data_IF_114761240385
#
_entry.id   IF_114761240385
#
_cell.length_a   1.000
_cell.length_b   1.000
_cell.length_c   1.000
_cell.angle_alpha   90.00
_cell.angle_beta   90.00
_cell.angle_gamma   90.00
#
_symmetry.space_group_name_H-M   'P 1'
#
loop_
_entity.id
_entity.type
_entity.pdbx_description
1 polymer ?
#
# COMPACT_ATOMS: atom_id res chain seq x y z
N UNK A 1 -10.36 -37.73 13.18
CA UNK A 1 -11.06 -37.53 12.18
C UNK A 1 -9.49 -36.96 11.25
N UNK A 2 -9.88 -38.39 10.96
CA UNK A 2 -8.40 -38.83 9.69
C UNK A 2 -9.36 -39.38 8.36
N UNK A 3 -10.39 -39.26 7.79
CA UNK A 3 -11.28 -39.96 7.24
C UNK A 3 -12.17 -38.82 6.49
N UNK A 4 -12.25 -37.76 6.26
CA UNK A 4 -12.46 -36.71 5.55
C UNK A 4 -11.41 -36.36 5.12
N UNK A 5 -9.84 -36.43 5.44
CA UNK A 5 -8.90 -36.52 4.51
C UNK A 5 -8.55 -36.57 3.41
N UNK A 6 -9.18 -35.87 1.83
CA UNK A 6 -8.89 -36.84 0.56
C UNK A 6 -9.90 -36.55 0.00
N UNK A 7 -11.29 -36.03 0.01
CA UNK A 7 -12.18 -35.85 -1.24
C UNK A 7 -12.22 -35.09 -2.35
N UNK A 8 -12.23 -33.99 -1.38
CA UNK A 8 -12.14 -32.26 -2.43
C UNK A 8 -10.98 -32.00 -3.23
N UNK A 9 -9.67 -32.53 -2.59
CA UNK A 9 -8.07 -32.68 -3.02
C UNK A 9 -7.79 -33.49 -3.60
N UNK A 10 -8.54 -34.90 -2.97
CA UNK A 10 -7.72 -36.09 -4.02
C UNK A 10 -8.97 -36.26 -5.09
N UNK A 11 -9.98 -35.73 -5.28
CA UNK A 11 -11.03 -35.78 -6.62
C UNK A 11 -10.17 -35.08 -7.71
N UNK A 12 -9.37 -34.10 -7.33
CA UNK A 12 -8.97 -32.66 -8.23
C UNK A 12 -7.58 -33.78 -8.61
N UNK A 13 -7.05 -34.26 -7.85
CA UNK A 13 -6.02 -35.15 -7.91
C UNK A 13 -6.07 -37.03 -8.86
N UNK A 14 -7.11 -37.41 -8.25
CA UNK A 14 -7.73 -38.35 -9.02
C UNK A 14 -8.26 -38.61 -10.43
N UNK A 15 -8.72 -37.52 -10.59
CA UNK A 15 -9.84 -37.30 -12.36
C UNK A 15 -7.95 -36.68 -12.89
N UNK A 16 -6.55 -36.24 -12.20
CA UNK A 16 -5.42 -35.77 -13.43
C UNK A 16 -4.61 -37.00 -13.56
N UNK A 17 -5.16 -38.15 -12.66
CA UNK A 17 -4.11 -39.43 -13.21
C UNK A 17 -4.75 -40.18 -14.37
N UNK A 18 -6.07 -39.81 -15.03
CA UNK A 18 -6.19 -40.37 -16.03
C UNK A 18 -6.15 -39.44 -17.17
N UNK A 19 -4.73 -39.75 -17.67
CA UNK A 19 -3.70 -39.27 -18.62
C UNK A 19 -4.53 -38.98 -19.79
N UNK A 20 -5.14 -37.55 -20.16
CA UNK A 20 -5.61 -36.73 -21.08
C UNK A 20 -5.96 -35.84 -20.87
N UNK A 21 -5.17 -35.02 -19.81
CA UNK A 21 -4.85 -33.24 -19.71
C UNK A 21 -3.62 -33.57 -18.71
N UNK A 22 -2.64 -34.07 -18.90
CA UNK A 22 -1.38 -33.52 -18.66
C UNK A 22 -1.27 -32.09 -19.19
N UNK A 23 -1.00 -31.66 -18.39
CA UNK A 23 -0.75 -29.95 -18.46
C UNK A 23 -2.19 -28.95 -18.65
N UNK A 24 -2.74 -28.91 -17.44
CA UNK A 24 -4.06 -27.83 -17.54
C UNK A 24 -4.02 -27.08 -16.90
N UNK A 25 -3.77 -25.21 -16.89
CA UNK A 25 -3.82 -24.39 -15.96
C UNK A 25 -5.34 -24.13 -15.51
N UNK A 26 -5.93 -25.10 -14.74
CA UNK A 26 -7.01 -25.46 -14.13
C UNK A 26 -7.70 -24.21 -13.49
N UNK A 27 -6.53 -23.32 -12.29
CA UNK A 27 -7.27 -22.30 -11.30
C UNK A 27 -6.79 -21.32 -11.62
N UNK A 28 -7.74 -20.06 -11.65
CA UNK A 28 -7.71 -18.95 -11.42
C UNK A 28 -6.55 -18.49 -11.55
N UNK A 29 -5.54 -18.51 -10.29
CA UNK A 29 -4.38 -18.09 -9.77
C UNK A 29 -2.92 -18.51 -11.28
N UNK A 30 -3.49 -19.26 -11.81
CA UNK A 30 -2.66 -19.59 -12.62
C UNK A 30 -2.36 -18.40 -13.87
N UNK A 31 -3.98 -18.12 -14.60
CA UNK A 31 -4.31 -17.32 -15.58
C UNK A 31 -3.90 -15.58 -15.16
N UNK A 32 -4.36 -15.50 -13.65
CA UNK A 32 -3.90 -14.58 -13.03
C UNK A 32 -2.40 -13.77 -12.96
N UNK A 33 -1.27 -15.08 -12.77
CA UNK A 33 0.25 -15.28 -12.57
C UNK A 33 1.04 -14.66 -14.03
N UNK A 34 -0.13 -16.12 -14.87
CA UNK A 34 0.67 -15.79 -16.27
C UNK A 34 0.51 -14.22 -17.13
N UNK A 35 -0.86 -13.21 -16.90
CA UNK A 35 -1.17 -12.26 -17.15
C UNK A 35 -0.33 -11.27 -16.91
N UNK A 36 0.33 -11.15 -15.30
CA UNK A 36 1.12 -10.51 -14.38
C UNK A 36 2.52 -10.58 -15.14
N UNK A 37 2.95 -12.08 -15.57
CA UNK A 37 4.36 -11.58 -16.16
C UNK A 37 4.29 -11.48 -17.61
N UNK A 38 3.03 -11.65 -18.04
CA UNK A 38 3.24 -11.00 -19.16
C UNK A 38 3.43 -9.49 -19.44
N UNK A 39 2.29 -8.73 -18.56
CA UNK A 39 2.65 -7.47 -18.59
C UNK A 39 3.75 -7.03 -18.08
N UNK A 40 4.34 -7.97 -17.07
CA UNK A 40 5.67 -6.84 -16.72
C UNK A 40 6.83 -7.04 -18.07
N UNK A 41 6.63 -8.28 -18.80
CA UNK A 41 7.51 -8.49 -19.82
C UNK A 41 7.32 -7.48 -21.25
N UNK A 42 5.66 -7.09 -21.02
CA UNK A 42 5.47 -6.12 -21.91
C UNK A 42 5.77 -4.99 -22.00
N UNK A 43 5.83 -3.95 -20.89
CA UNK A 43 6.62 -2.67 -20.38
C UNK A 43 7.97 -2.23 -19.70
N UNK A 44 8.41 -1.69 -20.67
CA UNK A 44 9.29 -1.41 -20.15
C UNK A 44 9.54 -0.03 -19.67
N UNK A 45 8.85 -0.66 -18.42
CA UNK A 45 8.71 1.33 -17.95
C UNK A 45 10.08 1.77 -17.62
N UNK A 46 11.26 1.12 -17.02
CA UNK A 46 12.47 1.64 -16.93
C UNK A 46 13.59 1.35 -17.55
N UNK A 47 13.24 1.30 -18.81
CA UNK A 47 14.37 1.51 -20.04
C UNK A 47 15.25 0.09 -20.20
N UNK A 48 16.40 0.55 -19.18
CA UNK A 48 18.07 -0.75 -19.14
C UNK A 48 17.37 -0.98 -18.55
N UNK A 49 16.91 -1.19 -17.14
CA UNK A 49 16.64 -1.83 -16.05
C UNK A 49 14.87 -2.73 -16.03
N UNK A 50 14.68 -2.56 -17.41
CA UNK A 50 12.96 -3.50 -17.80
C UNK A 50 13.03 -4.18 -17.07
N UNK A 51 14.14 -5.22 -17.30
CA UNK A 51 14.55 -6.70 -16.64
C UNK A 51 14.09 -6.96 -14.82
N UNK A 52 14.25 -6.15 -14.57
CA UNK A 52 14.20 -5.97 -12.74
C UNK A 52 13.24 -6.21 -12.61
N UNK A 53 11.77 -5.92 -13.40
CA UNK A 53 10.27 -6.28 -12.79
C UNK A 53 9.42 -7.65 -13.27
N UNK A 54 10.45 -8.17 -14.07
CA UNK A 54 9.70 -9.44 -13.97
C UNK A 54 10.98 -10.41 -13.37
N UNK A 55 12.32 -10.28 -13.06
CA UNK A 55 13.09 -10.64 -12.06
C UNK A 55 12.46 -10.77 -10.56
N UNK A 56 11.77 -9.28 -10.18
CA UNK A 56 10.85 -9.26 -8.70
C UNK A 56 10.03 -10.04 -9.14
N UNK A 57 8.99 -10.17 -9.89
CA UNK A 57 7.79 -11.12 -10.23
C UNK A 57 8.07 -12.19 -10.27
N UNK A 58 9.01 -12.86 -11.01
CA UNK A 58 9.32 -14.03 -10.86
C UNK A 58 9.50 -14.66 -8.94
N UNK A 59 10.85 -13.59 -8.38
CA UNK A 59 11.05 -14.22 -7.01
C UNK A 59 9.57 -14.32 -6.29
N UNK A 60 9.15 -12.87 -6.38
CA UNK A 60 7.56 -13.07 -5.70
C UNK A 60 7.10 -14.16 -5.86
N UNK A 61 6.72 -14.91 -6.86
CA UNK A 61 6.22 -16.10 -7.43
C UNK A 61 7.12 -17.31 -6.89
N UNK A 62 8.07 -17.46 -6.77
CA UNK A 62 9.13 -18.43 -5.93
C UNK A 62 8.53 -18.42 -4.45
N UNK A 63 8.55 -17.36 -3.80
CA UNK A 63 8.13 -17.33 -2.57
C UNK A 63 6.92 -17.59 -2.22
N UNK A 64 5.76 -17.06 -3.26
CA UNK A 64 4.69 -17.73 -2.85
C UNK A 64 4.49 -19.08 -2.44
N UNK A 65 4.89 -19.98 -3.82
CA UNK A 65 4.94 -21.14 -3.86
C UNK A 65 5.81 -21.74 -2.71
N UNK A 66 6.50 -21.56 -2.38
CA UNK A 66 7.58 -21.76 -0.82
C UNK A 66 6.55 -21.67 0.33
N UNK A 67 5.79 -20.50 0.27
CA UNK A 67 5.17 -20.04 1.35
C UNK A 67 3.61 -20.98 2.38
N UNK A 68 3.02 -20.85 0.23
CA UNK A 68 1.71 -22.21 0.43
C UNK A 68 2.28 -23.03 0.38
N UNK A 69 3.17 -23.73 -0.21
CA UNK A 69 3.87 -25.29 0.32
C UNK A 69 4.12 -25.56 1.55
N UNK A 70 4.72 -24.66 2.32
CA UNK A 70 4.83 -24.79 3.80
C UNK A 70 3.82 -24.45 4.68
N UNK A 71 2.77 -24.08 4.22
CA UNK A 71 1.35 -23.65 5.37
C UNK A 71 1.09 -25.11 5.15
N UNK A 72 0.15 -25.65 3.63
CA UNK A 72 0.23 -26.90 3.86
C UNK A 72 0.48 -27.82 4.56
N UNK A 73 1.64 -27.84 4.30
CA UNK A 73 2.47 -28.95 4.68
C UNK A 73 2.96 -29.22 6.65
N UNK A 74 3.05 -27.30 6.95
CA UNK A 74 2.67 -27.17 8.55
C UNK A 74 1.52 -27.27 9.01
N UNK A 75 0.52 -27.01 8.10
CA UNK A 75 -1.29 -27.26 8.61
C UNK A 75 -1.72 -28.70 8.91
N UNK A 76 -1.25 -29.65 7.99
CA UNK A 76 -1.68 -31.26 7.31
C UNK A 76 -1.55 -31.93 7.72
N UNK A 77 0.38 -31.94 7.95
CA UNK A 77 1.63 -32.96 7.50
C UNK A 77 2.22 -33.03 8.67
N UNK A 78 2.52 -31.66 9.17
CA UNK A 78 3.11 -31.92 10.60
C UNK A 78 2.06 -32.21 12.30
N UNK A 79 2.89 -33.17 12.75
CA UNK A 79 1.93 -34.01 13.92
C UNK A 79 1.89 -32.70 14.85
N UNK A 80 1.09 -32.43 15.67
CA UNK A 80 0.41 -31.43 16.75
C UNK A 80 1.30 -31.28 17.38
N UNK A 81 1.81 -30.41 18.02
CA UNK A 81 2.70 -30.02 18.96
C UNK A 81 2.02 -30.29 20.62
N UNK A 82 1.12 -29.74 20.61
CA UNK A 82 -0.18 -29.62 21.86
C UNK A 82 -1.45 -30.89 21.26
N UNK A 83 -1.93 -31.43 22.62
CA UNK A 83 -2.89 -32.24 22.30
C UNK A 83 -4.22 -31.32 22.10
N UNK A 84 -5.05 -30.84 21.57
CA UNK A 84 -6.32 -30.05 21.23
C UNK A 84 -6.97 -30.33 22.56
N UNK A 85 -7.60 -28.94 23.69
CA UNK A 85 -8.48 -29.37 24.24
C UNK A 85 -9.44 -29.95 23.94
N UNK A 86 -9.99 -29.83 23.12
CA UNK A 86 -11.36 -30.86 22.95
C UNK A 86 -11.35 -31.76 21.52
N UNK A 87 -12.00 -32.67 21.62
CA UNK A 87 -11.72 -33.44 20.42
C UNK A 87 -12.19 -32.65 19.22
N UNK A 88 -11.16 -32.81 18.08
CA UNK A 88 -11.59 -32.55 16.91
C UNK A 88 -13.04 -32.74 16.11
N UNK A 89 -14.04 -31.87 16.32
CA UNK A 89 -15.39 -32.11 15.21
C UNK A 89 -15.18 -31.39 14.15
N UNK A 90 -15.70 -32.25 13.08
CA UNK A 90 -16.27 -31.67 11.86
C UNK A 90 -16.70 -30.70 11.53
N UNK A 91 -16.88 -29.30 11.21
CA UNK A 91 -17.35 -28.12 10.74
C UNK A 91 -18.79 -28.28 10.01
N UNK A 92 -19.70 -28.07 10.79
CA UNK A 92 -21.07 -28.17 10.13
C UNK A 92 -21.34 -27.89 8.79
N UNK A 93 -22.07 -28.29 8.40
CA UNK A 93 -22.43 -27.96 6.63
C UNK A 93 -22.53 -26.64 6.28
N UNK A 94 -23.37 -25.66 6.95
CA UNK A 94 -23.60 -24.39 7.14
C UNK A 94 -21.85 -23.82 6.97
N UNK A 95 -20.89 -24.31 7.82
CA UNK A 95 -19.80 -23.14 7.86
C UNK A 95 -18.47 -23.67 6.84
N UNK A 96 -18.90 -25.03 6.19
CA UNK A 96 -18.40 -25.33 4.55
C UNK A 96 -19.12 -24.89 3.47
N UNK A 97 -20.63 -24.76 3.42
CA UNK A 97 -20.89 -24.15 2.06
C UNK A 97 -20.37 -22.48 1.40
N UNK A 98 -19.79 -21.73 2.33
CA UNK A 98 -19.53 -20.41 1.52
C UNK A 98 -18.01 -20.54 1.13
N UNK A 99 -17.62 -21.36 1.87
CA UNK A 99 -15.74 -22.28 1.34
C UNK A 99 -16.34 -22.93 -0.20
N UNK A 100 -17.04 -23.93 -0.25
CA UNK A 100 -17.19 -24.55 -1.54
C UNK A 100 -17.99 -23.97 -2.20
N UNK A 101 -18.78 -22.76 -1.79
CA UNK A 101 -18.85 -22.01 -3.30
C UNK A 101 -17.97 -20.89 -3.97
N UNK A 102 -17.11 -20.52 -3.20
CA UNK A 102 -16.08 -19.72 -3.57
C UNK A 102 -14.57 -20.94 -4.21
N UNK A 103 -14.53 -21.82 -3.70
CA UNK A 103 -13.90 -23.06 -4.72
C UNK A 103 -14.45 -23.07 -5.93
N UNK A 104 -15.68 -23.74 -5.84
CA UNK A 104 -16.33 -23.72 -7.46
C UNK A 104 -16.56 -22.70 -8.28
N UNK A 105 -16.85 -21.31 -7.87
CA UNK A 105 -16.66 -20.13 -8.63
C UNK A 105 -15.08 -20.04 -9.11
N UNK A 106 -13.95 -20.24 -7.72
CA UNK A 106 -13.10 -20.11 -8.77
C UNK A 106 -12.11 -20.76 -10.14
N UNK A 107 -13.05 -22.63 -9.45
CA UNK A 107 -12.44 -23.24 -10.87
C UNK A 107 -13.02 -23.04 -12.09
N UNK A 108 -14.80 -22.50 -12.07
CA UNK A 108 -15.49 -21.69 -13.12
C UNK A 108 -14.89 -20.80 -13.63
N UNK A 109 -14.77 -20.33 -12.81
CA UNK A 109 -13.88 -18.64 -13.43
C UNK A 109 -12.44 -19.04 -14.02
N UNK A 110 -11.39 -20.02 -13.78
CA UNK A 110 -10.66 -20.49 -14.20
C UNK A 110 -10.59 -21.30 -15.60
N UNK A 111 -12.08 -21.97 -15.73
CA UNK A 111 -12.19 -23.01 -17.00
C UNK A 111 -12.61 -22.00 -17.89
N UNK A 112 -13.86 -21.29 -17.81
CA UNK A 112 -14.65 -20.08 -18.26
C UNK A 112 -14.46 -18.82 -18.16
N UNK A 113 -12.99 -18.09 -18.48
CA UNK A 113 -12.42 -16.61 -18.25
C UNK A 113 -13.30 -15.83 -18.84
N UNK A 114 -13.32 -16.29 -19.90
CA UNK A 114 -14.00 -15.61 -21.73
C UNK A 114 -15.64 -15.06 -21.22
N UNK A 115 -16.45 -15.83 -20.55
CA UNK A 115 -17.93 -15.55 -20.02
C UNK A 115 -18.33 -15.00 -19.00
N UNK A 116 -17.09 -14.66 -17.73
CA UNK A 116 -17.33 -14.00 -16.71
C UNK A 116 -16.32 -13.12 -16.55
N UNK A 117 -15.34 -13.01 -16.80
CA UNK A 117 -14.02 -12.44 -16.69
C UNK A 117 -14.21 -11.10 -17.69
N UNK A 118 -13.88 -11.05 -18.44
CA UNK A 118 -13.75 -10.71 -20.52
C UNK A 118 -14.91 -8.96 -20.18
N UNK A 119 -16.28 -9.26 -19.86
CA UNK A 119 -16.92 -7.74 -20.33
C UNK A 119 -16.45 -7.21 -18.65
N UNK A 120 -16.23 -7.79 -17.66
CA UNK A 120 -16.67 -7.34 -16.49
C UNK A 120 -15.05 -6.38 -16.54
N UNK A 121 -13.73 -7.36 -16.76
CA UNK A 121 -12.64 -6.68 -16.88
C UNK A 121 -13.02 -4.98 -17.82
N UNK A 122 -13.52 -5.52 -19.14
CA UNK A 122 -13.53 -4.24 -20.15
C UNK A 122 -14.35 -3.54 -19.67
N UNK A 123 -14.81 -3.72 -19.08
CA UNK A 123 -15.83 -2.17 -18.46
C UNK A 123 -14.69 -1.65 -17.07
N UNK A 124 -14.31 -2.03 -16.31
CA UNK A 124 -13.36 -2.02 -15.14
C UNK A 124 -11.88 -0.73 -16.11
N UNK A 125 -11.74 -1.70 -16.96
CA UNK A 125 -10.03 -1.13 -17.24
C UNK A 125 -10.56 -0.07 -18.12
N UNK A 126 -12.10 0.36 -18.97
CA UNK A 126 -12.68 1.59 -19.71
C UNK A 126 -12.51 2.87 -18.43
N UNK A 127 -12.89 2.46 -17.40
CA UNK A 127 -13.24 3.59 -16.59
C UNK A 127 -11.82 3.99 -15.25
N UNK A 128 -10.90 3.29 -15.54
CA UNK A 128 -9.53 3.29 -15.33
C UNK A 128 -8.54 3.94 -16.13
N UNK A 129 -8.66 3.75 -17.19
CA UNK A 129 -7.31 3.91 -18.01
C UNK A 129 -7.84 5.08 -19.13
N UNK A 130 -9.19 4.66 -19.12
CA UNK A 130 -10.05 5.89 -20.14
C UNK A 130 -9.92 5.29 -22.01
N UNK A 131 -9.28 4.51 -22.04
CA UNK A 131 -9.27 3.87 -23.90
C UNK A 131 -9.63 2.27 -23.31
N UNK A 132 -10.45 1.44 -24.37
CA UNK A 132 -10.65 0.06 -24.80
C UNK A 132 -9.35 -0.33 -24.73
N UNK A 133 -8.99 -1.65 -23.73
CA UNK A 133 -7.64 -2.32 -23.77
C UNK A 133 -8.81 -3.38 -24.79
N UNK A 134 -7.78 -3.86 -25.45
CA UNK A 134 -8.34 -5.89 -26.48
C UNK A 134 -7.91 -6.49 -25.15
N UNK A 135 -8.63 -7.19 -24.45
CA UNK A 135 -8.23 -8.02 -23.48
C UNK A 135 -8.58 -9.61 -24.09
N UNK A 136 -7.26 -9.85 -24.84
CA UNK A 136 -7.69 -11.80 -25.11
C UNK A 136 -7.16 -12.21 -23.32
N UNK A 137 -8.43 -12.88 -23.23
CA UNK A 137 -7.94 -13.94 -22.23
C UNK A 137 -8.15 -15.41 -23.03
N UNK A 138 -7.01 -15.48 -23.44
CA UNK A 138 -6.52 -17.29 -24.06
C UNK A 138 -6.23 -18.02 -23.08
N UNK A 139 -7.24 -18.89 -22.50
CA UNK A 139 -6.68 -20.29 -21.45
C UNK A 139 -5.28 -20.78 -21.44
N UNK A 140 -4.83 -20.75 -22.72
CA UNK A 140 -3.60 -21.16 -23.65
C UNK A 140 -3.18 -20.76 -24.28
N UNK A 141 -1.74 -19.68 -23.89
CA UNK A 141 -1.07 -18.86 -25.05
C UNK A 141 0.02 -19.54 -25.60
N UNK A 142 -0.08 -20.93 -25.30
CA UNK A 142 1.10 -22.34 -25.75
C UNK A 142 2.17 -22.41 -24.79
N UNK A 143 3.35 -22.57 -25.26
CA UNK A 143 4.24 -22.85 -24.85
C UNK A 143 5.02 -21.00 -24.58
N UNK A 144 4.92 -20.34 -23.89
CA UNK A 144 5.38 -18.67 -23.50
C UNK A 144 5.80 -18.67 -22.35
N UNK A 145 6.78 -18.03 -23.11
CA UNK A 145 8.05 -17.13 -21.51
C UNK A 145 8.08 -17.43 -19.99
N UNK A 146 5.99 -16.27 -20.19
CA UNK A 146 5.47 -16.67 -18.90
C UNK A 146 5.24 -17.66 -18.11
N UNK A 147 4.95 -18.95 -19.28
CA UNK A 147 4.66 -19.99 -18.29
C UNK A 147 5.86 -20.63 -17.88
N UNK A 148 7.12 -20.59 -19.01
CA UNK A 148 8.70 -21.20 -18.13
C UNK A 148 8.79 -20.52 -16.83
N UNK A 149 8.54 -19.51 -16.98
CA UNK A 149 8.90 -18.74 -15.39
C UNK A 149 7.79 -18.89 -14.49
N UNK A 150 6.38 -19.08 -14.73
CA UNK A 150 6.06 -19.51 -13.91
C UNK A 150 5.92 -21.17 -12.89
N UNK A 151 6.81 -22.41 -14.09
CA UNK A 151 6.97 -23.26 -14.08
C UNK A 151 8.31 -23.53 -13.10
N UNK A 152 9.42 -22.48 -13.48
CA UNK A 152 11.07 -22.51 -12.82
C UNK A 152 10.48 -22.04 -11.42
N UNK A 153 9.78 -21.17 -11.46
CA UNK A 153 9.30 -20.36 -9.91
C UNK A 153 8.59 -21.65 -8.91
N UNK A 154 7.85 -22.60 -9.50
CA UNK A 154 7.44 -23.63 -8.59
C UNK A 154 8.40 -24.20 -8.40
N UNK A 155 9.08 -25.06 -9.78
CA UNK A 155 10.65 -26.14 -8.75
C UNK A 155 11.35 -25.29 -8.06
N UNK A 156 12.00 -23.57 -8.08
CA UNK A 156 12.78 -23.08 -7.44
C UNK A 156 12.37 -23.03 -6.12
N UNK A 157 10.66 -22.84 -5.58
CA UNK A 157 9.97 -22.57 -4.79
C UNK A 157 10.03 -23.83 -3.86
N UNK A 158 8.93 -25.03 -4.57
CA UNK A 158 9.72 -26.18 -3.85
C UNK A 158 11.25 -26.82 -3.37
N UNK A 159 12.32 -26.42 -4.02
CA UNK A 159 13.60 -26.91 -3.92
C UNK A 159 13.73 -25.73 -2.65
N UNK A 160 13.53 -24.64 -2.57
CA UNK A 160 13.79 -23.93 -1.50
C UNK A 160 13.20 -24.07 -0.12
N UNK A 161 11.89 -24.87 -0.19
CA UNK A 161 11.07 -25.13 0.86
C UNK A 161 11.84 -26.63 1.02
N UNK A 162 12.11 -27.35 0.45
CA UNK A 162 13.15 -28.57 0.83
C UNK A 162 14.52 -28.24 1.74
N UNK A 163 15.30 -27.14 1.08
CA UNK A 163 15.96 -26.55 1.84
C UNK A 163 15.98 -25.30 2.95
N UNK A 164 15.28 -25.91 3.64
CA UNK A 164 13.91 -24.63 4.58
C UNK A 164 14.84 -24.55 5.77
N UNK A 165 15.64 -25.58 5.88
CA UNK A 165 16.69 -25.40 7.15
C UNK A 165 18.34 -24.99 6.95
N UNK A 166 18.66 -24.87 5.72
CA UNK A 166 19.71 -23.94 5.16
C UNK A 166 19.55 -23.03 5.20
N UNK A 167 18.00 -22.41 4.50
CA UNK A 167 18.00 -21.19 4.29
C UNK A 167 17.34 -20.17 5.98
N UNK A 168 16.81 -21.14 6.86
CA UNK A 168 16.61 -20.33 8.12
C UNK A 168 18.20 -19.88 8.76
N UNK A 169 18.80 -21.08 8.55
CA UNK A 169 20.44 -20.75 9.47
C UNK A 169 20.86 -19.66 8.75
N UNK A 170 21.06 -19.59 7.63
CA UNK A 170 21.34 -18.30 6.67
C UNK A 170 20.55 -17.13 7.57
N UNK A 171 18.96 -17.01 7.45
CA UNK A 171 18.21 -15.44 7.78
C UNK A 171 18.68 -15.99 9.00
N UNK A 172 18.95 -16.52 10.01
CA UNK A 172 19.01 -16.31 11.57
C UNK A 172 20.15 -15.73 11.60
N UNK A 173 21.37 -15.49 10.54
CA UNK A 173 22.49 -14.41 10.28
C UNK A 173 22.08 -13.05 10.42
N UNK A 174 21.26 -13.11 9.95
CA UNK A 174 20.66 -11.22 9.73
C UNK A 174 19.33 -11.47 11.43
N UNK A 175 19.36 -9.76 11.63
CA UNK A 175 18.70 -9.46 12.81
C UNK A 175 17.47 -9.21 12.01
N UNK A 176 16.29 -9.79 11.91
CA UNK A 176 15.67 -9.42 11.84
C UNK A 176 14.29 -8.04 11.92
N UNK A 177 14.65 -7.27 11.14
CA UNK A 177 13.70 -5.92 11.07
C UNK A 177 12.22 -6.41 11.70
N UNK A 178 11.82 -6.22 12.85
CA UNK A 178 10.57 -6.03 13.42
C UNK A 178 9.65 -5.01 12.86
N UNK A 179 8.40 -5.33 11.84
CA UNK A 179 8.66 -3.89 11.09
C UNK A 179 7.08 -3.18 12.23
N UNK A 180 6.76 -3.95 13.00
CA UNK A 180 5.50 -3.37 13.72
C UNK A 180 6.20 -2.67 14.84
N UNK A 181 7.80 -3.20 14.97
CA UNK A 181 8.65 -1.95 16.03
C UNK A 181 8.92 -0.64 15.44
N UNK A 182 9.30 -0.69 14.52
CA UNK A 182 9.95 -0.13 13.63
C UNK A 182 8.86 1.24 13.50
N UNK A 183 7.52 0.75 13.09
CA UNK A 183 6.25 1.29 12.70
C UNK A 183 5.92 2.24 14.27
N UNK A 184 5.68 1.27 15.62
CA UNK A 184 5.90 2.24 16.66
C UNK A 184 6.27 3.00 17.22
N UNK A 185 7.72 2.55 17.09
CA UNK A 185 8.84 3.70 17.17
C UNK A 185 8.39 5.11 16.37
N UNK A 186 8.54 4.90 15.05
CA UNK A 186 7.94 6.33 14.37
C UNK A 186 6.73 6.95 14.81
N UNK A 187 5.55 6.13 15.35
CA UNK A 187 4.02 6.68 15.87
C UNK A 187 4.94 7.57 17.49
N UNK A 188 5.82 6.65 18.18
CA UNK A 188 6.28 7.52 19.36
C UNK A 188 6.85 8.78 19.16
N UNK A 189 7.96 8.35 18.15
CA UNK A 189 8.50 9.83 18.03
C UNK A 189 8.18 10.64 17.53
N UNK A 190 7.33 10.67 16.63
CA UNK A 190 6.00 11.53 16.09
C UNK A 190 5.67 12.36 17.45
N UNK A 191 4.86 11.79 18.01
CA UNK A 191 4.25 12.02 19.27
C UNK A 191 5.07 12.65 20.36
N UNK A 192 6.28 12.43 20.59
CA UNK A 192 7.23 13.31 21.80
C UNK A 192 7.67 13.98 20.54
N UNK A 193 7.86 14.55 19.31
CA UNK A 193 8.26 15.68 18.28
C UNK A 193 7.00 16.41 18.83
N UNK A 194 6.14 16.17 18.50
CA UNK A 194 4.74 16.96 18.39
C UNK A 194 4.75 17.19 19.91
N UNK A 195 4.88 17.04 21.02
CA UNK A 195 5.03 17.48 22.18
C UNK A 195 5.75 18.25 22.75
N UNK A 196 6.95 18.14 22.20
CA UNK A 196 8.46 19.15 22.27
C UNK A 196 7.91 20.31 21.32
N UNK A 197 7.66 20.35 20.43
CA UNK A 197 7.10 21.49 19.30
C UNK A 197 5.66 21.89 20.13
N UNK A 198 4.46 21.51 20.66
CA UNK A 198 4.17 22.48 21.48
C UNK A 198 4.50 23.02 22.32
N UNK A 199 5.16 22.15 23.08
CA UNK A 199 5.81 22.88 24.27
C UNK A 199 6.76 24.18 24.04
N UNK A 200 7.61 24.20 22.99
CA UNK A 200 8.08 25.05 22.31
C UNK A 200 7.46 26.49 21.74
N UNK A 201 6.05 26.16 21.80
CA UNK A 201 5.23 27.03 21.18
C UNK A 201 4.02 27.82 21.99
N UNK A 202 3.42 26.71 23.10
CA UNK A 202 3.05 27.01 24.26
C UNK A 202 3.69 26.83 25.22
N UNK A 203 5.03 27.91 25.56
CA UNK A 203 5.29 28.18 26.76
C UNK A 203 4.72 28.75 27.90
N UNK A 204 3.61 28.59 28.01
CA UNK A 204 2.97 29.12 29.13
C UNK A 204 3.09 30.34 30.04
N UNK A 205 3.35 31.15 29.20
CA UNK A 205 3.66 32.66 29.36
C UNK A 205 2.82 33.36 28.39
N UNK A 206 2.32 34.20 29.16
CA UNK A 206 1.35 35.39 27.73
C UNK A 206 2.10 36.09 27.30
N UNK A 207 3.83 36.34 27.19
CA UNK A 207 4.38 37.19 27.16
C UNK A 207 5.32 36.59 25.34
N UNK A 208 5.36 34.86 25.79
CA UNK A 208 5.45 34.28 24.55
C UNK A 208 4.18 34.49 22.75
N UNK A 209 3.34 34.26 23.32
CA UNK A 209 2.27 34.36 22.58
C UNK A 209 2.17 35.83 22.15
N UNK A 210 2.16 37.04 22.74
CA UNK A 210 2.41 38.36 22.46
C UNK A 210 3.51 38.51 21.03
N UNK A 211 4.51 37.88 21.83
CA UNK A 211 6.27 37.92 21.01
C UNK A 211 5.62 37.29 19.57
N UNK A 212 5.22 35.56 19.36
CA UNK A 212 4.69 35.19 18.02
C UNK A 212 3.67 36.08 17.64
N UNK A 213 2.89 37.01 18.16
CA UNK A 213 1.75 37.87 17.52
C UNK A 213 2.61 38.89 16.61
N UNK A 214 3.36 39.85 17.27
CA UNK A 214 4.42 41.04 17.29
C UNK A 214 5.32 40.42 15.55
N UNK A 215 5.37 38.86 16.14
CA UNK A 215 6.44 38.73 14.79
C UNK A 215 5.37 38.84 13.31
N UNK A 216 4.54 37.47 13.93
CA UNK A 216 3.42 37.54 12.58
C UNK A 216 3.15 38.73 11.79
N UNK A 217 2.72 39.77 13.23
CA UNK A 217 2.38 41.45 12.27
C UNK A 217 3.48 41.89 11.85
N UNK A 218 4.80 41.98 12.12
CA UNK A 218 5.94 42.66 11.02
C UNK A 218 6.21 41.75 10.25
N UNK A 219 6.19 40.34 9.96
CA UNK A 219 6.36 39.73 9.23
C UNK A 219 5.07 39.92 8.07
N UNK A 220 4.12 40.17 8.25
CA UNK A 220 3.20 40.34 7.23
C UNK A 220 3.65 42.03 6.83
N UNK A 221 3.89 42.87 7.53
CA UNK A 221 4.04 44.65 7.54
C UNK A 221 5.11 44.39 6.28
N UNK A 222 6.43 43.24 6.75
CA UNK A 222 7.11 43.25 5.99
C UNK A 222 7.28 42.50 4.53
N UNK A 223 6.08 41.76 4.20
CA UNK A 223 5.71 41.01 3.11
C UNK A 223 5.63 41.97 2.25
N UNK A 224 4.40 42.74 2.93
CA UNK A 224 3.66 44.14 2.17
C UNK A 224 4.43 45.23 1.96
N UNK A 225 5.52 45.46 2.60
CA UNK A 225 7.11 46.50 2.03
C UNK A 225 7.60 46.12 1.14
N UNK A 226 8.00 44.58 0.64
CA UNK A 226 8.36 44.32 0.06
C UNK A 226 7.94 43.99 -0.78
N UNK A 227 6.48 43.92 -1.73
CA UNK A 227 5.66 43.73 -2.11
C UNK A 227 5.42 45.27 -2.94
N UNK A 228 5.87 46.68 -2.14
CA UNK A 228 5.37 48.20 -2.41
C UNK A 228 6.90 48.37 -3.94
N UNK A 229 6.63 47.88 -5.03
CA UNK A 229 7.69 48.56 -6.13
C UNK A 229 7.91 50.01 -6.42
N UNK A 230 6.23 50.84 -5.76
CA UNK A 230 6.36 52.00 -6.30
C UNK A 230 6.44 52.84 -4.74
N UNK A 231 7.18 53.36 -4.46
CA UNK A 231 6.89 54.14 -2.90
C UNK A 231 6.25 55.43 -3.01
N UNK A 232 6.39 56.45 -4.67
CA UNK A 232 5.14 57.09 -5.01
C UNK A 232 3.72 56.39 -5.37
N UNK A 233 2.91 56.61 -5.03
CA UNK A 233 1.24 56.85 -5.22
C UNK A 233 1.03 57.53 -6.49
N UNK A 234 -0.15 57.11 -7.38
CA UNK A 234 -0.25 57.53 -8.63
C UNK A 234 -0.21 59.25 -8.78
N UNK A 235 0.18 59.97 -7.96
CA UNK A 235 0.06 61.16 -7.69
C UNK A 235 1.25 61.66 -7.71
N UNK A 236 2.75 60.99 -7.46
CA UNK A 236 4.45 61.55 -7.59
C UNK A 236 4.57 62.20 -5.82
N UNK A 237 5.83 62.25 -6.25
CA UNK A 237 6.20 62.97 -4.68
C UNK A 237 5.26 64.26 -4.89
N UNK A 238 4.88 64.64 -3.79
CA UNK A 238 3.89 65.91 -3.74
C UNK A 238 4.95 67.11 -3.26
N UNK A 239 5.05 68.47 -2.88
CA UNK A 239 5.40 69.29 -2.11
C UNK A 239 4.64 69.01 -0.43
N UNK A 240 5.73 68.94 0.42
CA UNK A 240 5.48 69.05 1.43
C UNK A 240 4.52 69.60 2.32
N UNK A 241 3.20 69.97 1.94
CA UNK A 241 2.08 70.69 2.75
C UNK A 241 1.90 70.21 4.23
N UNK A 242 1.69 71.30 5.06
CA UNK A 242 0.92 71.29 5.99
C UNK A 242 0.21 70.22 6.62
N UNK A 243 -0.52 69.94 6.01
CA UNK A 243 -1.99 69.33 6.19
C UNK A 243 -1.42 67.86 5.99
N UNK A 244 0.26 67.72 5.04
CA UNK A 244 0.49 65.80 4.64
C UNK A 244 1.24 65.80 5.76
N UNK A 245 2.16 66.80 6.53
CA UNK A 245 2.61 66.37 7.95
C UNK A 245 1.77 66.35 9.04
N UNK A 246 0.10 67.44 9.07
CA UNK A 246 -0.45 66.65 9.77
C UNK A 246 -0.88 65.28 9.82
N UNK A 247 -1.60 64.79 8.77
CA UNK A 247 -1.80 63.59 8.69
C UNK A 247 -1.50 62.01 9.18
N UNK A 248 0.22 62.55 8.41
CA UNK A 248 1.78 61.53 8.69
C UNK A 248 1.77 61.58 10.33
N UNK A 249 1.65 63.00 11.41
CA UNK A 249 1.80 63.05 12.16
C UNK A 249 0.70 62.22 12.53
N UNK A 250 -0.86 62.28 12.46
CA UNK A 250 -2.20 61.66 12.68
C UNK A 250 -2.14 59.87 13.06
N UNK A 251 -1.25 59.17 12.26
CA UNK A 251 -1.40 57.70 11.65
C UNK A 251 0.07 57.15 12.78
N UNK A 252 1.11 58.59 13.15
CA UNK A 252 2.15 57.69 13.67
C UNK A 252 1.80 57.71 15.34
N UNK A 253 0.58 59.03 15.92
CA UNK A 253 0.08 58.69 17.37
C UNK A 253 -0.68 58.57 17.17
N UNK A 254 -1.85 57.94 16.11
CA UNK A 254 -3.34 57.50 16.34
C UNK A 254 -3.05 55.81 16.65
N UNK A 255 -1.91 55.37 16.50
CA UNK A 255 -1.77 53.86 17.29
C UNK A 255 -1.55 54.04 19.19
N UNK A 256 -2.50 54.67 19.67
CA UNK A 256 -2.42 54.75 21.04
C UNK A 256 -3.56 53.89 21.12
N UNK A 257 -3.66 52.98 22.06
CA UNK A 257 -5.36 52.29 22.52
C UNK A 257 -5.54 52.71 23.74
N UNK A 258 -7.62 53.02 23.66
CA UNK A 258 -7.89 54.20 24.62
C UNK A 258 -7.74 53.31 26.33
N UNK A 259 -7.45 54.66 27.11
CA UNK A 259 -7.58 54.45 28.18
C UNK A 259 -7.96 53.64 28.93
N UNK A 260 -7.83 52.95 30.16
CA UNK A 260 -9.15 52.12 30.62
C UNK A 260 -10.11 53.22 31.71
N UNK A 261 -11.28 52.28 31.72
CA UNK A 261 -12.51 53.37 32.22
C UNK A 261 -12.08 53.57 33.79
N UNK A 262 -12.14 54.81 34.32
CA UNK A 262 -11.88 55.20 35.33
C UNK A 262 -12.68 55.52 36.31
N UNK A 263 -13.22 53.97 37.43
CA UNK A 263 -13.63 53.62 38.66
C UNK A 263 -13.99 55.11 38.99
N UNK A 264 -14.85 55.84 39.16
CA UNK A 264 -15.64 56.88 39.71
C UNK A 264 -17.00 56.71 40.21
N UNK A 265 -17.53 56.25 41.60
CA UNK A 265 -18.29 56.19 42.31
C UNK A 265 -18.66 55.01 42.94
#
# INVERSE_FOLDING_TARGET
>A
MVALKGHACYGAINYASSGRYGRCPIFNGFLSKEMFFTETLATPVLGGISWLLPALAALGGILSVAYSLRLVHAVFFKPAREEPPKSPHEPPHLMRLPVEILVVLCVVVGLFPGLLATGLLELASETVIGSPLDFYLAIWHGVNLPLMMSLLAFVIGIAIYWRHGDVRRFTQQFKGVDARRVFERILISVGYRAEQLIAALDGNSLQRYVGWLWLAALLMGGIGLVQITDLTGAAGNQPLDGIVILGAGMLIFGVSPPPPPTATG
#
